data_IF_322067832726
#
_entry.id   IF_322067832726
#
_cell.length_a   1.000
_cell.length_b   1.000
_cell.length_c   1.000
_cell.angle_alpha   90.00
_cell.angle_beta   90.00
_cell.angle_gamma   90.00
#
_symmetry.space_group_name_H-M   'P 1'
#
loop_
_entity.id
_entity.type
_entity.pdbx_description
1 polymer ?
#
# COMPACT_ATOMS: atom_id res chain seq x y z
N UNK A 1 -8.54 16.14 74.45
CA UNK A 1 -8.15 16.43 73.27
C UNK A 1 -8.06 15.07 72.41
N UNK A 2 -9.11 14.70 70.97
CA UNK A 2 -8.73 14.29 69.87
C UNK A 2 -9.64 14.86 69.37
N UNK A 3 -9.27 15.11 68.43
CA UNK A 3 -10.38 15.63 66.93
C UNK A 3 -9.87 14.60 66.16
N UNK A 4 -9.90 13.22 65.98
CA UNK A 4 -9.16 12.34 64.81
C UNK A 4 -10.06 11.44 64.16
N UNK A 5 -11.43 11.40 64.10
CA UNK A 5 -12.49 10.63 63.96
C UNK A 5 -13.41 11.07 62.73
N UNK A 6 -12.59 11.44 61.85
CA UNK A 6 -13.56 12.21 60.68
C UNK A 6 -12.73 12.32 59.11
N UNK A 7 -13.11 11.86 58.11
CA UNK A 7 -12.61 11.66 56.74
C UNK A 7 -11.75 10.46 56.60
N UNK A 8 -11.47 8.90 56.20
CA UNK A 8 -10.95 7.98 56.06
C UNK A 8 -11.56 7.34 54.88
N UNK A 9 -12.78 7.71 53.99
CA UNK A 9 -13.03 7.39 53.00
C UNK A 9 -12.89 8.20 51.59
N UNK A 10 -12.84 8.21 50.64
CA UNK A 10 -13.29 8.52 49.31
C UNK A 10 -14.76 9.05 48.99
N UNK A 11 -14.62 10.56 49.43
CA UNK A 11 -16.13 11.16 49.49
C UNK A 11 -16.35 11.74 47.75
N UNK A 12 -17.20 11.78 46.72
CA UNK A 12 -17.64 11.70 45.98
C UNK A 12 -18.03 13.40 46.15
N UNK A 13 -17.47 14.07 44.85
CA UNK A 13 -17.47 15.55 45.16
C UNK A 13 -18.52 16.31 45.21
N UNK A 14 -19.24 17.19 45.61
CA UNK A 14 -20.11 17.93 45.65
C UNK A 14 -21.24 18.09 44.29
N UNK A 15 -22.23 17.42 44.15
CA UNK A 15 -22.75 18.04 42.67
C UNK A 15 -22.11 16.91 41.93
N UNK A 16 -21.54 16.11 42.11
CA UNK A 16 -20.27 15.10 40.60
C UNK A 16 -21.74 14.66 39.92
N UNK A 17 -23.13 13.80 40.47
CA UNK A 17 -23.60 13.35 39.50
C UNK A 17 -24.55 14.26 38.98
N UNK A 18 -24.68 15.23 39.12
CA UNK A 18 -25.74 16.39 38.93
C UNK A 18 -25.05 17.11 37.33
N UNK A 19 -23.74 17.53 37.43
CA UNK A 19 -22.86 17.87 37.04
C UNK A 19 -22.02 17.23 35.67
N UNK A 20 -22.21 15.84 36.06
CA UNK A 20 -21.81 15.08 35.14
C UNK A 20 -23.47 14.63 33.94
N UNK A 21 -24.51 14.70 34.45
CA UNK A 21 -25.49 14.74 33.36
C UNK A 21 -25.81 15.77 32.74
N UNK A 22 -25.82 17.47 33.54
CA UNK A 22 -25.69 18.17 32.22
C UNK A 22 -24.52 18.03 31.62
N UNK A 23 -23.12 18.06 31.43
CA UNK A 23 -22.45 18.12 30.74
C UNK A 23 -22.63 17.29 29.45
N UNK A 24 -23.18 16.11 29.04
CA UNK A 24 -23.56 15.27 29.17
C UNK A 24 -24.70 15.67 28.22
N UNK A 25 -25.73 15.92 28.73
CA UNK A 25 -26.63 16.79 27.81
C UNK A 25 -26.87 17.75 27.15
N UNK A 26 -25.85 18.70 27.77
CA UNK A 26 -25.19 20.02 27.04
C UNK A 26 -24.23 19.24 25.70
N UNK A 27 -23.93 18.50 25.83
CA UNK A 27 -22.97 17.78 24.88
C UNK A 27 -23.85 17.29 23.77
N UNK A 28 -24.76 16.55 24.21
CA UNK A 28 -26.06 15.90 23.13
C UNK A 28 -26.75 17.10 21.84
N UNK A 29 -27.47 18.08 23.21
CA UNK A 29 -28.18 19.28 22.52
C UNK A 29 -27.31 19.49 21.85
N UNK A 30 -26.17 20.42 22.17
CA UNK A 30 -25.04 21.17 21.28
C UNK A 30 -24.73 20.39 19.95
N UNK A 31 -24.51 18.59 20.01
CA UNK A 31 -24.21 18.02 18.62
C UNK A 31 -25.14 18.21 18.00
N UNK A 32 -26.54 18.40 18.33
CA UNK A 32 -28.07 17.96 16.84
C UNK A 32 -27.39 19.55 16.04
N UNK A 33 -27.41 20.48 15.96
CA UNK A 33 -27.21 21.33 15.22
C UNK A 33 -25.70 21.77 14.71
N UNK A 34 -24.76 21.00 14.90
CA UNK A 34 -23.72 20.66 13.86
C UNK A 34 -23.94 20.01 12.73
N UNK A 35 -24.47 20.76 11.67
CA UNK A 35 -24.79 20.50 10.56
C UNK A 35 -22.95 20.29 9.67
N UNK A 36 -23.20 19.62 9.72
CA UNK A 36 -21.75 18.72 8.90
C UNK A 36 -21.84 19.54 7.83
N UNK A 37 -21.14 20.91 7.20
CA UNK A 37 -21.15 21.40 6.06
C UNK A 37 -20.99 20.20 5.00
N UNK A 38 -21.66 19.84 4.40
CA UNK A 38 -20.95 19.11 3.24
C UNK A 38 -19.96 19.76 2.59
N UNK A 39 -18.14 18.70 2.72
CA UNK A 39 -17.39 20.26 1.73
C UNK A 39 -17.71 19.17 0.18
N UNK A 40 -18.22 20.63 -0.35
CA UNK A 40 -18.26 20.09 -1.81
C UNK A 40 -17.13 19.53 -2.45
N UNK A 41 -17.09 18.48 -2.38
CA UNK A 41 -16.26 18.31 -3.29
C UNK A 41 -16.07 18.36 -5.01
N UNK A 42 -14.82 19.58 -4.80
CA UNK A 42 -14.40 19.91 -6.10
C UNK A 42 -13.85 19.29 -6.66
N UNK A 43 -14.58 18.84 -8.36
CA UNK A 43 -14.16 18.62 -9.52
C UNK A 43 -13.08 18.80 -9.82
N UNK A 44 -12.45 20.29 -9.79
CA UNK A 44 -11.07 21.08 -9.73
C UNK A 44 -10.31 20.09 -9.27
N UNK A 45 -9.99 19.15 -8.13
CA UNK A 45 -8.76 18.57 -7.77
C UNK A 45 -9.11 16.86 -8.39
N UNK A 46 -10.03 16.48 -9.75
CA UNK A 46 -9.82 15.64 -10.35
C UNK A 46 -8.96 16.11 -11.52
N UNK A 47 -9.08 17.25 -12.34
CA UNK A 47 -8.80 17.59 -13.20
C UNK A 47 -7.34 17.90 -13.11
N UNK A 48 -6.88 18.75 -11.80
CA UNK A 48 -5.23 19.04 -11.94
C UNK A 48 -4.83 17.49 -11.74
N UNK A 49 -5.31 16.68 -11.55
CA UNK A 49 -4.79 15.13 -10.79
C UNK A 49 -4.91 14.29 -12.70
N UNK A 50 -5.76 14.53 -13.38
CA UNK A 50 -5.93 13.98 -14.77
C UNK A 50 -4.91 14.71 -15.60
N UNK A 51 -4.24 15.73 -14.99
CA UNK A 51 -3.67 16.76 -16.19
C UNK A 51 -1.82 16.43 -15.74
N UNK A 52 -1.82 16.59 -14.56
CA UNK A 52 -0.62 15.90 -13.75
C UNK A 52 -0.22 13.77 -14.15
N UNK A 53 -1.03 13.62 -14.14
CA UNK A 53 -0.93 11.39 -14.83
C UNK A 53 -0.45 11.72 -16.05
N UNK A 54 -1.45 12.51 -16.83
CA UNK A 54 -1.17 12.62 -18.55
C UNK A 54 0.15 12.83 -19.30
N UNK A 55 0.48 13.77 -18.31
CA UNK A 55 2.01 15.11 -18.30
C UNK A 55 2.89 14.06 -18.09
N UNK A 56 3.06 13.29 -16.88
CA UNK A 56 4.37 12.83 -16.35
C UNK A 56 3.94 11.10 -17.13
N UNK A 57 3.19 10.84 -17.84
CA UNK A 57 2.88 9.68 -18.84
C UNK A 57 3.23 9.86 -20.05
N UNK A 58 2.93 11.35 -21.00
CA UNK A 58 3.39 11.88 -21.69
C UNK A 58 5.02 11.90 -21.78
N UNK A 59 5.98 12.75 -20.83
CA UNK A 59 7.38 12.85 -20.38
C UNK A 59 7.89 11.47 -20.55
N UNK A 60 7.20 10.47 -19.63
CA UNK A 60 7.96 9.11 -19.71
C UNK A 60 7.70 7.92 -20.41
N UNK A 61 7.26 8.52 -21.39
CA UNK A 61 6.35 7.32 -22.43
C UNK A 61 7.59 7.17 -23.66
N UNK A 62 8.62 7.80 -23.89
CA UNK A 62 9.56 7.33 -24.70
C UNK A 62 10.48 6.55 -23.97
N UNK A 63 10.31 6.60 -22.63
CA UNK A 63 11.60 5.72 -21.64
C UNK A 63 11.10 4.39 -21.44
N UNK A 64 9.70 4.17 -21.57
CA UNK A 64 8.78 3.17 -21.89
C UNK A 64 8.91 1.91 -22.41
N UNK A 65 8.76 2.81 -23.33
CA UNK A 65 9.01 1.93 -25.24
C UNK A 65 10.37 1.75 -25.34
N UNK A 66 11.53 1.88 -24.97
CA UNK A 66 13.42 1.33 -25.48
C UNK A 66 13.53 0.28 -23.97
N UNK A 67 12.48 -0.21 -23.56
CA UNK A 67 12.35 -1.51 -22.78
C UNK A 67 11.74 -2.79 -23.20
N UNK A 68 11.97 -3.25 -24.51
CA UNK A 68 11.79 -4.56 -25.03
C UNK A 68 12.94 -5.43 -23.93
N UNK A 69 12.61 -5.83 -22.72
CA UNK A 69 13.05 -6.72 -22.13
C UNK A 69 13.92 -8.16 -22.78
N UNK A 70 14.93 -8.06 -24.04
CA UNK A 70 15.44 -9.29 -24.38
C UNK A 70 15.35 -10.26 -23.16
N UNK A 71 14.47 -11.06 -22.99
CA UNK A 71 14.44 -12.59 -22.14
C UNK A 71 15.39 -13.15 -22.72
N UNK A 72 16.12 -12.78 -21.54
CA UNK A 72 18.10 -13.67 -21.54
C UNK A 72 17.31 -15.60 -21.59
N UNK A 73 17.19 -15.89 -22.63
CA UNK A 73 16.93 -17.12 -22.83
C UNK A 73 18.05 -18.76 -22.50
N UNK A 74 18.56 -17.80 -21.77
CA UNK A 74 20.27 -18.83 -21.33
C UNK A 74 19.53 -19.44 -19.83
N UNK A 75 18.07 -19.58 -19.73
CA UNK A 75 17.56 -19.81 -18.67
C UNK A 75 16.86 -21.04 -18.69
N UNK A 76 16.68 -22.31 -18.13
CA UNK A 76 16.14 -23.50 -18.72
C UNK A 76 14.63 -23.01 -18.35
N UNK A 77 14.25 -22.28 -17.55
CA UNK A 77 12.84 -22.04 -17.28
C UNK A 77 11.79 -21.39 -18.24
N UNK A 78 12.70 -20.08 -18.71
CA UNK A 78 12.43 -19.00 -20.17
C UNK A 78 12.46 -20.11 -21.44
N UNK A 79 12.98 -20.62 -21.61
CA UNK A 79 13.30 -21.53 -22.79
C UNK A 79 12.26 -22.24 -22.79
N UNK A 80 11.67 -23.16 -21.75
CA UNK A 80 10.44 -23.86 -21.76
C UNK A 80 9.00 -22.67 -21.86
N UNK A 81 8.94 -21.95 -21.45
CA UNK A 81 8.30 -20.81 -21.59
C UNK A 81 7.74 -20.49 -23.03
N UNK A 82 9.02 -20.27 -23.70
CA UNK A 82 8.61 -19.94 -25.02
C UNK A 82 8.61 -20.69 -25.94
N UNK A 83 9.12 -22.26 -25.25
CA UNK A 83 9.01 -23.62 -26.83
C UNK A 83 7.37 -24.48 -26.21
N UNK A 84 6.94 -24.15 -25.39
CA UNK A 84 5.56 -24.51 -24.33
C UNK A 84 5.99 -26.15 -24.57
N UNK A 85 7.11 -26.70 -24.20
CA UNK A 85 7.61 -27.48 -23.37
C UNK A 85 6.83 -27.67 -21.98
N UNK A 86 6.67 -28.94 -21.18
CA UNK A 86 7.17 -28.74 -19.62
C UNK A 86 8.33 -29.07 -19.20
N UNK A 87 8.69 -28.34 -18.29
CA UNK A 87 10.06 -28.32 -17.40
C UNK A 87 10.18 -29.79 -16.82
N UNK A 88 11.06 -30.90 -17.18
CA UNK A 88 11.37 -32.26 -16.67
C UNK A 88 13.05 -31.32 -16.26
N UNK A 89 13.08 -32.58 -15.33
CA UNK A 89 14.74 -32.82 -14.91
C UNK A 89 15.94 -33.13 -16.59
N UNK A 90 15.27 -33.87 -17.28
CA UNK A 90 16.01 -34.14 -19.11
C UNK A 90 15.91 -33.45 -19.69
N UNK A 91 14.60 -32.37 -19.56
CA UNK A 91 14.83 -31.10 -20.34
C UNK A 91 15.89 -30.13 -20.17
N UNK A 92 16.06 -29.99 -18.79
CA UNK A 92 16.96 -29.27 -17.99
C UNK A 92 18.31 -29.70 -18.37
N UNK A 93 18.45 -30.64 -18.06
CA UNK A 93 19.96 -31.32 -19.04
C UNK A 93 20.12 -31.40 -20.25
N UNK A 94 19.64 -31.60 -20.90
CA UNK A 94 19.19 -31.35 -22.80
C UNK A 94 20.02 -29.60 -22.71
N UNK A 95 18.90 -28.95 -22.33
CA UNK A 95 19.18 -27.30 -22.23
C UNK A 95 20.41 -26.82 -21.84
N UNK A 96 21.49 -27.75 -20.75
CA UNK A 96 22.74 -27.48 -20.12
C UNK A 96 23.67 -27.68 -21.33
N UNK A 97 23.37 -29.09 -21.70
CA UNK A 97 24.18 -29.81 -22.50
C UNK A 97 24.01 -29.10 -23.39
N UNK A 98 23.89 -28.55 -24.49
CA UNK A 98 23.68 -27.61 -25.56
C UNK A 98 24.10 -26.66 -25.67
N UNK A 99 24.29 -25.75 -24.20
CA UNK A 99 24.97 -24.24 -23.78
C UNK A 99 26.23 -24.85 -23.88
N UNK A 100 26.82 -25.43 -22.85
CA UNK A 100 28.20 -26.11 -22.89
C UNK A 100 28.22 -26.50 -24.38
N UNK A 101 28.13 -27.01 -25.33
CA UNK A 101 28.87 -27.11 -26.83
C UNK A 101 28.35 -26.48 -26.93
N UNK A 102 27.63 -25.30 -26.82
CA UNK A 102 27.71 -24.14 -28.03
C UNK A 102 29.15 -23.44 -27.34
N UNK A 103 29.33 -23.47 -25.66
CA UNK A 103 30.31 -22.56 -25.67
C UNK A 103 31.82 -23.10 -25.97
N UNK A 104 31.70 -24.18 -25.66
CA UNK A 104 33.10 -25.27 -26.41
C UNK A 104 33.45 -25.20 -28.06
N UNK A 105 32.30 -24.81 -28.64
CA UNK A 105 32.61 -24.51 -30.24
C UNK A 105 32.98 -22.92 -30.42
N UNK A 106 32.81 -22.49 -29.31
CA UNK A 106 33.40 -20.95 -29.30
C UNK A 106 35.03 -20.97 -28.78
N UNK A 107 35.92 -21.82 -29.77
CA UNK A 107 37.12 -21.56 -29.16
C UNK A 107 37.57 -20.27 -29.30
N UNK A 108 38.05 -18.94 -28.54
CA UNK A 108 38.57 -17.84 -29.43
C UNK A 108 40.10 -18.43 -30.07
N UNK A 109 40.14 -17.89 -31.20
CA UNK A 109 40.69 -17.56 -31.72
C UNK A 109 42.13 -16.81 -31.13
#
# INVERSE_FOLDING_TARGET
MSQHYKKLGFKTPENYFQKSKNQILATTINNENKIIKQQTNSYFHLLVAAIFITSLLYLNFSNLNNQMNDFNTNSPIISTILSDKEITDEYIVDFLTDIVVINEFKIPK
#
